data_IF_893004073360
#
_entry.id   IF_893004073360
#
_cell.length_a   1.000
_cell.length_b   1.000
_cell.length_c   1.000
_cell.angle_alpha   90.00
_cell.angle_beta   90.00
_cell.angle_gamma   90.00
#
_symmetry.space_group_name_H-M   'P 1'
#
loop_
_entity.id
_entity.type
_entity.pdbx_description
1 polymer ?
#
# COMPACT_ATOMS: atom_id res chain seq x y z
N UNK A 1 -3.04 22.56 19.90
CA UNK A 1 -3.17 21.16 19.77
C UNK A 1 -2.76 21.09 18.50
N UNK A 2 -2.80 22.06 17.20
CA UNK A 2 -3.65 22.17 16.30
C UNK A 2 -2.29 21.64 15.23
N UNK A 3 -0.54 22.25 15.64
CA UNK A 3 0.45 21.55 15.15
C UNK A 3 0.38 20.00 14.88
N UNK A 4 0.52 19.58 15.85
CA UNK A 4 0.80 17.82 16.21
C UNK A 4 -0.23 17.37 15.52
N UNK A 5 -1.58 17.88 15.43
CA UNK A 5 -2.66 16.83 14.30
C UNK A 5 -2.33 16.61 12.78
N UNK A 6 -1.46 18.56 12.18
CA UNK A 6 -1.08 18.77 11.02
C UNK A 6 0.29 18.16 11.04
N UNK A 7 1.00 17.39 11.96
CA UNK A 7 2.42 16.62 11.72
C UNK A 7 1.78 15.67 11.56
N UNK A 8 0.82 15.11 12.19
CA UNK A 8 0.35 13.62 12.52
C UNK A 8 -0.20 13.17 10.87
N UNK A 9 -0.86 14.50 10.32
CA UNK A 9 -1.63 13.84 9.24
C UNK A 9 -0.31 14.08 8.15
N UNK A 10 0.67 14.97 7.87
CA UNK A 10 1.65 14.58 7.36
C UNK A 10 2.59 13.02 7.39
N UNK A 11 2.64 12.66 8.17
CA UNK A 11 2.97 11.67 8.83
C UNK A 11 2.40 10.74 8.27
N UNK A 12 1.26 10.67 8.36
CA UNK A 12 -0.11 9.74 7.76
C UNK A 12 0.12 9.36 5.64
N UNK A 13 0.44 10.95 5.73
CA UNK A 13 0.57 11.20 4.23
C UNK A 13 1.46 10.04 3.49
N UNK A 14 2.84 10.38 4.14
CA UNK A 14 4.11 10.33 3.83
C UNK A 14 4.31 8.59 4.08
N UNK A 15 3.90 7.84 5.23
CA UNK A 15 3.57 6.77 5.56
C UNK A 15 2.35 6.31 4.31
N UNK A 16 1.69 6.03 4.30
CA UNK A 16 0.03 6.01 3.06
C UNK A 16 1.22 5.81 1.94
N UNK A 17 1.79 6.55 1.35
CA UNK A 17 2.74 6.73 0.27
C UNK A 17 3.03 5.49 -0.28
N UNK A 18 4.28 5.67 0.34
CA UNK A 18 5.43 4.55 0.55
C UNK A 18 5.29 3.21 0.61
N UNK A 19 3.89 3.11 1.52
CA UNK A 19 3.22 2.13 1.55
C UNK A 19 2.59 1.33 0.53
N UNK A 20 2.08 2.62 -0.08
CA UNK A 20 1.18 1.89 -1.75
C UNK A 20 2.33 2.14 -2.53
N UNK A 21 3.86 2.44 -2.71
CA UNK A 21 4.49 2.79 -3.73
C UNK A 21 5.30 1.48 -3.64
N UNK A 22 5.59 0.95 -2.34
CA UNK A 22 6.52 -0.27 -2.10
C UNK A 22 5.70 -1.39 -2.30
N UNK A 23 4.67 -1.08 -1.78
CA UNK A 23 3.53 -2.78 -1.91
C UNK A 23 3.41 -2.84 -3.58
N UNK A 24 3.21 -1.51 -4.35
CA UNK A 24 3.39 -1.76 -5.85
C UNK A 24 4.24 -2.20 -6.52
N UNK A 25 5.29 -1.68 -6.43
CA UNK A 25 6.47 -2.31 -6.63
C UNK A 25 7.50 -3.32 -6.68
N UNK A 26 7.06 -3.92 -4.82
CA UNK A 26 7.27 -5.40 -4.62
C UNK A 26 6.04 -6.20 -4.94
N UNK A 27 5.03 -5.99 -5.38
CA UNK A 27 4.21 -6.42 -6.01
C UNK A 27 4.27 -6.91 -7.41
N UNK A 28 4.57 -6.19 -8.29
CA UNK A 28 4.89 -6.39 -9.50
C UNK A 28 6.26 -7.18 -9.45
N UNK A 29 7.02 -6.68 -8.97
CA UNK A 29 8.70 -7.72 -8.61
C UNK A 29 7.83 -9.22 -8.42
N UNK A 30 6.76 -9.20 -7.35
CA UNK A 30 6.68 -10.40 -7.28
C UNK A 30 5.61 -11.39 -7.75
N UNK A 31 4.94 -10.54 -8.66
CA UNK A 31 4.23 -11.24 -9.47
C UNK A 31 5.08 -11.63 -11.21
N UNK A 32 6.01 -10.90 -11.22
CA UNK A 32 6.78 -11.22 -11.98
C UNK A 32 7.60 -12.46 -11.70
N UNK A 33 8.45 -12.70 -10.55
CA UNK A 33 9.26 -13.40 -10.38
C UNK A 33 7.90 -15.03 -10.07
N UNK A 34 7.01 -15.31 -9.88
CA UNK A 34 5.94 -16.13 -9.30
C UNK A 34 5.72 -16.28 -11.34
N UNK A 35 5.27 -15.54 -12.07
CA UNK A 35 5.06 -15.95 -12.98
C UNK A 35 6.16 -16.84 -14.16
N UNK A 36 7.22 -16.04 -13.64
CA UNK A 36 8.48 -17.15 -14.22
C UNK A 36 8.51 -18.53 -13.75
N UNK A 37 8.74 -18.53 -12.57
CA UNK A 37 8.36 -19.99 -11.84
C UNK A 37 7.49 -21.16 -12.44
N UNK A 38 6.15 -20.23 -12.01
CA UNK A 38 4.91 -20.69 -12.78
C UNK A 38 5.02 -21.60 -14.57
N UNK A 39 5.60 -20.49 -14.88
CA UNK A 39 6.05 -21.29 -16.25
C UNK A 39 7.23 -22.10 -16.34
N UNK A 40 8.08 -21.78 -15.46
CA UNK A 40 8.95 -23.16 -15.34
C UNK A 40 8.47 -24.13 -14.88
N UNK A 41 7.50 -24.38 -14.05
CA UNK A 41 7.14 -25.55 -13.46
C UNK A 41 6.10 -26.30 -14.53
N UNK A 42 5.39 -25.16 -14.40
CA UNK A 42 4.16 -25.92 -15.79
C UNK A 42 4.53 -26.48 -16.76
N UNK A 43 5.88 -25.86 -17.16
CA UNK A 43 6.15 -26.85 -18.46
C UNK A 43 6.83 -28.11 -18.12
N UNK A 44 7.30 -27.72 -16.45
CA UNK A 44 7.48 -29.34 -16.01
C UNK A 44 6.64 -30.06 -15.33
N UNK A 45 5.71 -29.92 -14.50
CA UNK A 45 4.99 -30.85 -14.55
C UNK A 45 3.19 -31.36 -14.72
N UNK A 46 3.12 -30.59 -16.23
CA UNK A 46 1.76 -30.22 -16.91
C UNK A 46 0.52 -29.72 -15.92
N UNK A 47 0.80 -29.40 -14.52
CA UNK A 47 0.17 -29.21 -13.81
C UNK A 47 -0.55 -27.81 -13.26
N UNK A 48 -2.20 -27.20 -13.91
CA UNK A 48 -2.44 -25.85 -13.66
C UNK A 48 -2.66 -25.35 -12.38
N UNK A 49 -3.04 -25.89 -11.34
CA UNK A 49 -3.38 -25.77 -10.12
C UNK A 49 -2.35 -25.03 -9.57
N UNK A 50 -0.93 -24.67 -9.59
CA UNK A 50 -0.17 -23.83 -9.36
C UNK A 50 -0.27 -22.11 -9.57
N UNK A 51 -1.63 -22.28 -10.25
CA UNK A 51 -1.80 -21.31 -10.98
C UNK A 51 -2.75 -20.26 -9.38
N UNK A 52 -2.92 -20.80 -8.72
CA UNK A 52 -4.05 -20.10 -7.84
C UNK A 52 -3.51 -19.15 -6.85
N UNK A 53 -3.94 -17.11 -6.96
CA UNK A 53 -3.66 -16.33 -6.26
C UNK A 53 -3.88 -16.65 -4.48
N UNK A 54 -2.98 -16.23 -3.83
CA UNK A 54 -3.09 -16.24 -2.72
C UNK A 54 -4.28 -15.22 -1.88
N UNK A 55 -5.31 -15.45 -0.98
CA UNK A 55 -6.29 -14.68 -0.61
C UNK A 55 -6.23 -13.22 0.20
N UNK A 56 -5.27 -13.42 0.62
CA UNK A 56 -4.77 -12.39 1.18
C UNK A 56 -3.68 -11.76 0.85
N UNK A 57 -3.51 -11.45 -0.11
CA UNK A 57 -2.95 -10.86 -0.71
C UNK A 57 -2.01 -9.15 -1.24
N UNK A 58 -1.36 -8.63 -1.67
CA UNK A 58 -1.06 -6.97 -1.82
C UNK A 58 -1.94 -6.08 -1.51
N UNK A 59 -3.56 -6.48 -1.84
CA UNK A 59 -4.12 -5.76 -2.11
C UNK A 59 -4.91 -5.26 -0.50
N UNK A 60 -4.62 -6.19 0.33
CA UNK A 60 -5.13 -5.64 1.71
C UNK A 60 -4.67 -4.38 2.04
N UNK A 61 -2.77 -5.17 1.75
CA UNK A 61 -1.88 -3.93 2.06
C UNK A 61 -2.12 -2.12 1.66
N UNK A 62 -2.44 -2.66 0.04
CA UNK A 62 -3.11 -1.40 -0.99
C UNK A 62 -3.92 -0.52 -0.39
N UNK A 63 -5.18 -1.41 0.48
CA UNK A 63 -6.29 -0.48 0.90
C UNK A 63 -5.73 0.07 2.01
N UNK A 64 -5.37 -0.54 2.83
CA UNK A 64 -4.90 0.00 4.13
C UNK A 64 -4.12 1.02 3.84
N UNK A 65 -2.97 0.99 2.98
CA UNK A 65 -2.14 2.47 2.70
C UNK A 65 -2.82 2.91 1.88
N UNK A 66 -3.81 3.35 0.88
CA UNK A 66 -4.64 4.05 0.48
C UNK A 66 -5.94 4.56 1.33
N UNK A 67 -6.16 4.10 2.41
CA UNK A 67 -7.27 4.70 3.13
C UNK A 67 -6.47 5.54 4.25
N UNK A 68 -5.03 5.39 4.73
CA UNK A 68 -4.36 6.20 5.52
C UNK A 68 -3.78 7.71 4.79
N UNK A 69 -3.65 7.42 3.25
CA UNK A 69 -3.31 8.27 2.32
C UNK A 69 -4.16 9.40 2.47
N UNK A 70 -5.21 8.92 2.02
CA UNK A 70 -6.67 9.72 1.65
C UNK A 70 -6.72 10.82 2.56
N UNK A 71 -7.16 9.62 3.94
CA UNK A 71 -7.76 10.72 4.91
C UNK A 71 -6.72 11.42 5.82
N UNK A 72 -5.55 11.07 5.49
CA UNK A 72 -4.24 12.31 6.22
C UNK A 72 -4.14 13.21 5.47
N UNK A 73 -4.23 13.62 4.49
CA UNK A 73 -4.38 15.62 4.12
C UNK A 73 -5.58 15.93 4.89
N UNK A 74 -6.55 15.25 5.29
CA UNK A 74 -7.80 16.15 6.10
C UNK A 74 -7.24 16.29 6.81
N UNK A 75 -6.81 15.82 7.92
CA UNK A 75 -6.03 15.44 9.01
C UNK A 75 -5.64 16.56 9.27
N UNK A 76 -4.49 16.87 8.22
CA UNK A 76 -3.35 17.85 8.51
C UNK A 76 -3.84 19.39 8.39
N UNK A 77 -4.64 19.29 7.42
CA UNK A 77 -5.59 20.16 6.57
C UNK A 77 -6.42 21.09 7.76
N UNK A 78 -7.05 20.04 8.47
CA UNK A 78 -8.16 20.71 10.13
C UNK A 78 -6.59 20.57 10.74
N UNK A 79 -5.48 20.09 11.13
CA UNK A 79 -4.65 20.50 11.97
C UNK A 79 -3.78 21.44 12.27
N UNK A 80 -3.73 21.89 10.59
CA UNK A 80 -3.66 23.72 10.15
C UNK A 80 -4.50 24.68 10.61
N UNK A 81 -5.49 24.20 10.43
CA UNK A 81 -6.84 25.46 9.94
C UNK A 81 -6.82 25.66 12.21
N UNK A 82 -7.06 24.55 12.76
CA UNK A 82 -6.61 24.61 14.52
C UNK A 82 -5.84 25.55 14.98
N UNK A 83 -4.03 25.21 14.58
CA UNK A 83 -2.86 25.55 14.51
C UNK A 83 -3.12 27.61 14.17
N UNK A 84 -4.02 27.57 13.42
CA UNK A 84 -4.14 29.42 12.84
C UNK A 84 -5.15 29.56 13.65
N UNK A 85 -6.08 29.10 14.64
CA UNK A 85 -6.83 29.87 15.20
C UNK A 85 -6.86 29.57 16.94
N UNK A 86 -5.57 29.03 17.57
CA UNK A 86 -5.25 28.98 18.70
C UNK A 86 -3.81 29.91 18.79
#
# INVERSE_FOLDING_TARGET
MGIALFVLGLAGVAWGAMFLFNVRGAADKAVERRNAVRAVTAARTLDMSLTEPSRFGAWFFRLAGGIVFLGSPVVALAGLAIATLE
#
